data_IF_053484442186
#
_entry.id   IF_053484442186
#
_cell.length_a   1.000
_cell.length_b   1.000
_cell.length_c   1.000
_cell.angle_alpha   90.00
_cell.angle_beta   90.00
_cell.angle_gamma   90.00
#
_symmetry.space_group_name_H-M   'P 1'
#
loop_
_entity.id
_entity.type
_entity.pdbx_description
1 polymer ?
#
# COMPACT_ATOMS: atom_id res chain seq x y z
N UNK A 1 14.95 -15.88 -1.20
CA UNK A 1 14.97 -14.10 -1.89
C UNK A 1 15.08 -13.09 -1.34
N UNK A 2 16.50 -12.72 -2.09
CA UNK A 2 16.89 -11.42 -1.51
C UNK A 2 16.26 -10.05 -2.07
N UNK A 3 15.56 -8.96 -1.58
CA UNK A 3 15.06 -8.44 -2.22
C UNK A 3 15.20 -7.12 -2.02
N UNK A 4 16.04 -6.05 -2.43
CA UNK A 4 16.62 -4.92 -1.96
C UNK A 4 15.49 -4.04 -2.37
N UNK A 5 14.58 -3.52 -1.90
CA UNK A 5 13.76 -2.27 -2.18
C UNK A 5 14.82 -0.76 -1.86
N UNK A 6 14.87 0.03 -3.11
CA UNK A 6 15.44 1.09 -2.77
C UNK A 6 14.37 2.04 -2.74
N UNK A 7 13.25 2.38 -3.35
CA UNK A 7 12.06 3.16 -3.10
C UNK A 7 10.83 2.65 -3.18
N UNK A 8 9.84 3.17 -2.72
CA UNK A 8 8.28 3.17 -3.33
C UNK A 8 7.48 4.11 -3.77
N UNK A 9 6.98 3.96 -4.22
CA UNK A 9 5.58 4.85 -5.23
C UNK A 9 4.64 4.70 -4.23
N UNK A 10 4.04 5.70 -3.73
CA UNK A 10 3.02 5.57 -2.85
C UNK A 10 2.35 6.67 -3.77
N UNK A 11 1.29 6.35 -4.58
CA UNK A 11 0.28 7.38 -5.48
C UNK A 11 0.82 8.43 -6.00
N UNK A 12 2.00 7.92 -6.85
CA UNK A 12 2.91 9.01 -7.19
C UNK A 12 3.90 9.19 -6.84
N UNK A 13 4.01 9.84 -5.05
CA UNK A 13 4.97 10.02 -4.75
C UNK A 13 6.36 9.08 -4.30
N UNK A 14 7.90 9.34 -4.92
CA UNK A 14 8.35 8.61 -4.78
C UNK A 14 9.31 8.30 -3.26
N UNK A 15 9.20 7.59 -2.55
CA UNK A 15 9.92 7.86 -0.93
C UNK A 15 10.84 6.88 -1.03
N UNK A 16 12.46 7.35 -0.53
CA UNK A 16 13.28 6.29 0.02
C UNK A 16 13.18 5.60 1.23
N UNK A 17 13.18 4.03 0.87
CA UNK A 17 13.10 3.11 1.49
C UNK A 17 14.49 3.57 2.74
N UNK A 18 14.22 3.57 3.90
CA UNK A 18 15.17 3.43 5.04
C UNK A 18 16.30 2.07 5.02
N UNK A 19 17.35 2.50 5.13
CA UNK A 19 18.08 0.84 5.68
C UNK A 19 17.76 0.54 6.67
N UNK A 20 18.03 -1.40 6.44
CA UNK A 20 17.27 -1.67 7.26
C UNK A 20 16.37 -2.71 7.09
N UNK A 21 15.22 -1.87 6.65
CA UNK A 21 13.39 -2.20 5.67
C UNK A 21 13.73 -2.95 5.20
N UNK A 22 14.62 -3.34 4.03
CA UNK A 22 14.86 -4.11 3.15
C UNK A 22 14.84 -5.69 3.87
N UNK A 23 16.13 -5.93 4.78
CA UNK A 23 16.68 -6.62 5.83
C UNK A 23 15.52 -7.29 6.62
N UNK A 24 14.22 -6.20 7.14
CA UNK A 24 13.52 -6.64 7.85
C UNK A 24 12.41 -7.63 7.19
N UNK A 25 11.56 -6.92 5.98
CA UNK A 25 11.17 -7.55 5.40
C UNK A 25 11.21 -8.60 5.13
N UNK A 26 12.76 -8.70 4.38
CA UNK A 26 13.19 -10.31 3.92
C UNK A 26 13.54 -11.49 4.86
N UNK A 27 13.77 -10.64 6.00
CA UNK A 27 13.81 -11.70 7.53
C UNK A 27 12.25 -11.95 7.44
N UNK A 28 11.39 -10.94 7.43
CA UNK A 28 9.77 -11.48 8.09
C UNK A 28 9.06 -12.57 6.93
N UNK A 29 9.54 -12.55 5.59
CA UNK A 29 9.10 -13.04 4.64
C UNK A 29 7.68 -12.44 3.86
N UNK A 30 7.48 -11.28 4.55
CA UNK A 30 6.08 -10.54 4.04
C UNK A 30 6.40 -9.92 2.82
N UNK A 31 7.14 -10.62 1.56
CA UNK A 31 6.81 -10.28 0.09
C UNK A 31 5.64 -11.13 -0.31
N UNK A 32 4.63 -10.02 -1.17
CA UNK A 32 4.09 -10.58 -2.05
C UNK A 32 3.91 -9.68 -3.52
N UNK A 33 4.02 -10.06 -4.84
CA UNK A 33 3.43 -9.17 -5.26
C UNK A 33 2.06 -9.43 -5.89
N UNK A 34 1.19 -9.82 -5.16
CA UNK A 34 -0.23 -9.91 -5.26
C UNK A 34 -0.64 -8.71 -4.69
N UNK A 35 -1.40 -8.00 -5.43
CA UNK A 35 -2.13 -6.82 -4.95
C UNK A 35 -2.62 -7.21 -3.63
N UNK A 36 -2.68 -6.43 -2.49
CA UNK A 36 -3.37 -6.72 -1.78
C UNK A 36 -4.73 -5.29 -1.87
N UNK A 37 -6.20 -6.05 -1.97
CA UNK A 37 -7.31 -5.44 -1.92
C UNK A 37 -8.07 -4.44 -0.70
N UNK A 38 -8.15 -3.66 -0.84
CA UNK A 38 -8.92 -2.76 0.52
C UNK A 38 -10.00 -3.98 1.38
N UNK A 39 -10.52 -3.81 2.65
CA UNK A 39 -11.09 -4.47 3.17
C UNK A 39 -12.54 -4.10 2.45
N UNK A 40 -13.26 -5.13 2.25
CA UNK A 40 -14.36 -5.46 1.63
C UNK A 40 -15.68 -4.04 1.91
N UNK A 41 -16.20 -3.16 1.20
CA UNK A 41 -17.29 -2.08 1.19
C UNK A 41 -16.13 -0.78 1.42
N UNK A 42 -14.62 -0.75 1.41
CA UNK A 42 -13.90 0.06 1.78
C UNK A 42 -13.32 0.79 0.16
N UNK A 43 -13.09 1.75 -0.02
CA UNK A 43 -12.28 2.56 -0.98
C UNK A 43 -10.74 2.85 0.19
N UNK A 44 -9.42 2.55 -0.74
CA UNK A 44 -8.09 2.92 0.01
C UNK A 44 -7.93 4.25 -1.05
N UNK A 45 -7.42 5.27 -0.17
CA UNK A 45 -6.98 6.47 -0.42
C UNK A 45 -5.58 7.29 -0.08
N UNK A 46 -4.67 7.84 -0.55
CA UNK A 46 -3.65 7.87 0.13
C UNK A 46 -3.56 9.62 0.08
N UNK A 47 -3.03 10.02 1.34
CA UNK A 47 -2.98 11.36 1.19
C UNK A 47 -1.93 12.35 1.53
N UNK A 48 -1.57 12.93 0.99
CA UNK A 48 -0.07 14.17 2.05
C UNK A 48 -0.95 14.95 3.01
N UNK A 49 -1.05 14.63 4.06
CA UNK A 49 -1.15 15.67 5.20
C UNK A 49 0.04 16.37 5.85
N UNK A 50 0.19 17.24 6.27
CA UNK A 50 1.31 17.86 7.16
C UNK A 50 2.73 17.33 6.59
N UNK A 51 3.14 16.86 5.57
CA UNK A 51 4.38 16.22 4.92
C UNK A 51 4.32 14.77 5.63
N UNK A 52 3.32 14.48 5.71
CA UNK A 52 3.18 12.71 6.34
C UNK A 52 2.26 12.14 5.05
N UNK A 53 2.52 10.78 4.86
CA UNK A 53 1.74 10.38 3.60
C UNK A 53 0.59 9.27 5.15
N UNK A 54 -0.64 9.66 4.43
CA UNK A 54 -1.96 8.97 5.59
C UNK A 54 -2.34 8.12 4.60
N UNK A 55 -2.96 6.67 4.76
CA UNK A 55 -3.98 5.80 3.88
C UNK A 55 -5.15 6.01 5.14
N UNK A 56 -5.87 6.33 4.17
CA UNK A 56 -7.09 6.34 4.72
C UNK A 56 -8.21 5.28 3.86
N UNK A 57 -8.94 4.58 4.80
CA UNK A 57 -10.15 3.76 4.26
C UNK A 57 -11.47 4.37 4.26
N UNK A 58 -12.23 4.50 3.29
CA UNK A 58 -13.09 5.41 2.92
C UNK A 58 -14.64 4.53 2.63
N UNK A 59 -15.59 3.35 3.64
CA UNK A 59 -16.48 3.18 3.40
C UNK A 59 -17.24 3.93 2.64
N UNK A 60 -17.57 2.78 1.17
CA UNK A 60 -18.17 3.22 0.24
C UNK A 60 -18.94 2.05 -0.20
N UNK A 61 -20.87 2.25 -0.02
CA UNK A 61 -21.38 0.91 -0.07
C UNK A 61 -21.37 0.27 -1.55
N UNK A 62 -21.55 -0.98 -1.13
CA UNK A 62 -20.69 -2.24 -2.29
C UNK A 62 -21.01 -1.77 -3.60
N UNK A 63 -22.60 -0.70 -3.83
CA UNK A 63 -22.90 0.05 -5.28
C UNK A 63 -21.93 0.37 -6.11
N UNK A 64 -21.02 0.99 -5.42
CA UNK A 64 -19.57 2.24 -5.54
C UNK A 64 -18.60 1.69 -5.71
N UNK A 65 -18.25 0.96 -5.05
CA UNK A 65 -17.03 0.35 -5.16
C UNK A 65 -16.39 0.05 -6.78
N UNK A 66 -15.31 0.44 -7.35
CA UNK A 66 -14.41 0.44 -8.88
C UNK A 66 -14.68 -1.67 -8.89
N UNK A 67 -15.02 -1.50 -10.07
CA UNK A 67 -15.21 -3.52 -10.57
C UNK A 67 -14.56 -4.02 -9.66
N UNK A 68 -13.29 -3.69 -9.83
CA UNK A 68 -11.82 -4.76 -9.44
C UNK A 68 -12.32 -5.17 -7.94
N UNK A 69 -12.40 -4.55 -6.97
CA UNK A 69 -12.59 -4.51 -5.40
C UNK A 69 -13.95 -5.57 -5.04
N UNK A 70 -14.86 -6.67 -5.89
CA UNK A 70 -15.64 -7.14 -5.82
C UNK A 70 -15.41 -8.77 -5.54
N UNK A 71 -14.44 -8.94 -6.15
CA UNK A 71 -13.52 -9.89 -5.69
C UNK A 71 -13.51 -10.78 -4.50
#
# INVERSE_FOLDING_TARGET
>A
MNIVIKSMNIDGYNIPVPAGLSELINRAGAWTTAEIPPPKGYRREVKLVNGRLITEYQYVAESELPARAAG
#
